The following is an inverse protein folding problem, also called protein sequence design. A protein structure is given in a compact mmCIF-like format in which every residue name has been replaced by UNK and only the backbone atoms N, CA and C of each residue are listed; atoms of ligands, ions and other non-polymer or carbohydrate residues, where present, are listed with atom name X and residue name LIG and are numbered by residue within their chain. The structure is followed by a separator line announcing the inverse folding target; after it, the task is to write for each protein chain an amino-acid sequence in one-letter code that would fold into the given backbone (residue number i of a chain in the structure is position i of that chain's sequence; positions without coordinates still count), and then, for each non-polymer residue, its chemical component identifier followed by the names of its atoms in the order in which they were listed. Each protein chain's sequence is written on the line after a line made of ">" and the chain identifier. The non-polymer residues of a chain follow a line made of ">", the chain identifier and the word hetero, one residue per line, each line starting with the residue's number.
data_IF_842936007166
#
_entry.id   IF_842936007166
#
_cell.length_a   1.000
_cell.length_b   1.000
_cell.length_c   1.000
_cell.angle_alpha   90.00
_cell.angle_beta   90.00
_cell.angle_gamma   90.00
#
_symmetry.space_group_name_H-M   'P 1'
#
loop_
_entity.id
_entity.type
_entity.pdbx_description
1 polymer ?
#
# COMPACT_ATOMS: atom_id res chain seq x y z
N UNK A 1 -1.55 -22.16 8.98
CA UNK A 1 -1.13 -23.40 8.09
C UNK A 1 -0.68 -22.69 6.43
N UNK A 2 0.55 -22.86 6.05
CA UNK A 2 1.00 -22.00 4.85
C UNK A 2 0.25 -23.01 3.57
N UNK A 3 0.02 -22.24 2.53
CA UNK A 3 -0.42 -22.79 1.39
C UNK A 3 0.41 -24.02 0.54
N UNK A 4 0.87 -24.99 0.75
CA UNK A 4 1.80 -25.83 0.08
C UNK A 4 1.85 -26.01 -1.48
N UNK A 5 0.97 -25.40 -1.92
CA UNK A 5 0.48 -25.83 -3.51
C UNK A 5 0.83 -24.65 -4.17
N UNK A 6 2.26 -23.92 -4.67
CA UNK A 6 2.77 -22.90 -5.37
C UNK A 6 1.82 -22.15 -6.51
N UNK A 7 0.81 -22.98 -7.20
CA UNK A 7 -0.23 -22.70 -8.23
C UNK A 7 -1.06 -21.90 -7.47
N UNK A 8 -1.57 -22.75 -6.68
CA UNK A 8 -2.77 -22.15 -5.58
C UNK A 8 -2.69 -21.00 -4.55
N UNK A 9 -1.25 -20.62 -4.48
CA UNK A 9 -0.83 -19.41 -3.91
C UNK A 9 -0.16 -18.85 -4.79
N UNK A 10 0.07 -18.82 -6.12
CA UNK A 10 -0.20 -17.52 -7.03
C UNK A 10 -1.44 -17.40 -7.63
N UNK A 11 -2.67 -17.87 -7.79
CA UNK A 11 -4.00 -17.98 -8.32
C UNK A 11 -4.50 -16.96 -7.07
N UNK A 12 -4.53 -16.93 -5.91
CA UNK A 12 -4.34 -16.27 -4.48
C UNK A 12 -3.93 -15.06 -4.84
N UNK A 13 -2.88 -14.95 -5.15
CA UNK A 13 -2.11 -13.67 -5.19
C UNK A 13 -2.46 -12.65 -6.42
N UNK A 14 -2.90 -13.34 -7.33
CA UNK A 14 -3.84 -12.68 -8.71
C UNK A 14 -4.91 -12.54 -8.33
N UNK A 15 -5.61 -12.84 -7.65
CA UNK A 15 -6.61 -12.34 -7.41
C UNK A 15 -6.72 -11.36 -6.70
N UNK A 16 -5.54 -11.20 -5.23
CA UNK A 16 -5.61 -9.75 -4.69
C UNK A 16 -5.18 -8.65 -5.39
N UNK A 17 -4.39 -9.03 -6.49
CA UNK A 17 -3.64 -7.86 -7.60
C UNK A 17 -4.87 -7.14 -7.93
N UNK A 18 -6.33 -8.13 -8.05
CA UNK A 18 -7.07 -7.37 -8.78
C UNK A 18 -8.24 -6.10 -8.30
N UNK A 19 -8.25 -6.80 -6.60
CA UNK A 19 -9.23 -6.02 -6.03
C UNK A 19 -9.04 -4.71 -5.98
N UNK A 20 -7.94 -3.92 -6.58
CA UNK A 20 -8.29 -2.54 -7.05
C UNK A 20 -9.01 -2.11 -8.31
N UNK A 21 -9.34 -3.45 -8.99
CA UNK A 21 -10.15 -3.18 -10.52
C UNK A 21 -9.56 -3.28 -11.16
N UNK A 22 -8.17 -2.89 -11.33
CA UNK A 22 -7.02 -3.93 -12.36
C UNK A 22 -6.00 -4.27 -11.30
N UNK A 23 -4.83 -4.35 -12.20
CA UNK A 23 -3.27 -4.72 -11.08
C UNK A 23 -2.84 -3.26 -11.13
N UNK A 24 -3.38 -2.73 -10.61
CA UNK A 24 -3.27 -1.47 -9.70
C UNK A 24 -3.70 -1.38 -8.56
N UNK A 25 -3.04 -0.75 -7.77
CA UNK A 25 -3.39 -0.32 -6.16
C UNK A 25 -3.21 1.25 -5.70
N UNK A 26 -3.90 2.19 -5.44
CA UNK A 26 -3.77 3.30 -4.56
C UNK A 26 -2.80 2.88 -3.23
N UNK A 27 -1.49 3.64 -3.14
CA UNK A 27 -0.86 3.68 -2.17
C UNK A 27 -1.36 4.63 -1.52
N UNK A 28 -1.39 4.48 0.26
CA UNK A 28 -1.30 5.83 1.36
C UNK A 28 -0.45 5.69 2.41
N UNK A 29 -0.44 6.75 3.25
CA UNK A 29 0.77 6.69 4.09
C UNK A 29 -0.24 6.88 5.60
N UNK A 30 -0.05 6.20 6.70
CA UNK A 30 -1.04 6.69 7.75
C UNK A 30 -0.06 6.96 9.38
N UNK A 31 -0.67 7.58 9.91
CA UNK A 31 0.25 8.20 11.63
C UNK A 31 0.18 7.30 12.38
N UNK A 32 -1.31 6.40 12.36
CA UNK A 32 -1.20 5.18 13.51
C UNK A 32 -1.81 3.66 12.64
N UNK A 33 -2.73 2.93 13.29
CA UNK A 33 -2.83 1.98 12.46
C UNK A 33 -4.49 1.79 11.88
N UNK A 34 -4.27 2.18 10.87
CA UNK A 34 -5.53 2.41 9.68
C UNK A 34 -6.92 1.72 9.85
N UNK A 35 -6.67 0.25 10.58
CA UNK A 35 -7.76 -1.04 10.66
C UNK A 35 -7.89 -1.39 9.52
N UNK A 36 -9.41 -1.45 9.62
CA UNK A 36 -9.40 -2.01 8.06
C UNK A 36 -10.60 -0.63 7.24
N UNK A 37 -10.52 0.64 7.73
CA UNK A 37 -11.06 1.09 6.81
C UNK A 37 -10.77 2.29 6.68
N UNK A 38 -9.35 2.35 6.95
CA UNK A 38 -8.03 3.07 6.83
C UNK A 38 -8.16 4.44 7.24
N UNK A 39 -8.41 4.41 8.50
CA UNK A 39 -8.21 5.95 9.10
C UNK A 39 -6.91 6.07 9.89
N UNK A 40 -6.62 7.32 9.78
CA UNK A 40 -5.17 7.93 10.04
C UNK A 40 -4.99 8.41 9.06
N UNK A 41 -5.21 8.01 7.88
CA UNK A 41 -4.77 8.77 6.67
C UNK A 41 -3.67 10.40 7.02
N UNK A 42 -2.84 10.39 6.11
CA UNK A 42 -2.11 11.51 6.16
C UNK A 42 -2.83 12.89 5.15
N UNK A 43 -2.47 13.64 5.44
CA UNK A 43 -3.41 14.81 4.66
C UNK A 43 -2.05 16.33 5.15
N UNK A 44 -2.49 17.63 4.24
CA UNK A 44 -1.69 18.69 4.14
C UNK A 44 -0.23 18.85 3.40
N UNK A 45 0.23 19.25 3.54
CA UNK A 45 1.58 19.42 3.39
C UNK A 45 1.35 20.36 1.97
N UNK A 46 2.78 20.81 1.26
CA UNK A 46 3.07 21.72 0.24
C UNK A 46 4.31 20.98 -0.32
N UNK A 47 4.50 20.07 -1.44
CA UNK A 47 2.62 19.74 -2.15
C UNK A 47 1.93 18.64 -1.54
N UNK A 48 1.33 19.10 -2.12
CA UNK A 48 -0.02 18.46 -1.40
C UNK A 48 0.15 16.79 -0.96
N UNK A 49 -0.45 16.44 -0.03
CA UNK A 49 -0.67 14.78 0.20
C UNK A 49 -1.44 14.22 -0.97
N UNK A 50 -1.59 13.08 -1.53
CA UNK A 50 -2.24 12.63 -2.34
C UNK A 50 -1.35 10.93 -2.07
N UNK A 51 -2.57 10.27 -2.44
CA UNK A 51 -2.48 8.74 -2.74
C UNK A 51 -1.53 8.49 -4.23
N UNK A 52 -0.91 7.93 -4.21
CA UNK A 52 -0.14 7.50 -5.44
C UNK A 52 -0.17 6.31 -5.73
N UNK A 53 -1.04 5.88 -7.29
CA UNK A 53 -1.25 4.83 -8.13
C UNK A 53 0.31 3.86 -8.08
N UNK A 54 0.32 2.67 -7.49
CA UNK A 54 1.56 1.54 -7.85
C UNK A 54 0.51 0.44 -8.99
N UNK A 55 1.48 -0.29 -9.56
CA UNK A 55 1.43 -1.32 -10.39
C UNK A 55 1.75 -2.53 -9.95
N UNK A 56 1.02 -3.67 -10.16
CA UNK A 56 1.37 -4.76 -9.67
C UNK A 56 1.92 -5.78 -10.37
N UNK A 57 2.78 -6.22 -10.24
CA UNK A 57 3.45 -7.37 -11.14
C UNK A 57 3.76 -8.77 -10.67
N UNK A 58 3.26 -9.73 -11.01
CA UNK A 58 3.32 -11.16 -10.62
C UNK A 58 4.77 -11.43 -10.36
N UNK A 59 5.00 -12.42 -9.87
CA UNK A 59 6.11 -13.32 -9.63
C UNK A 59 5.61 -14.73 -9.63
N UNK A 60 5.99 -15.62 -9.26
CA UNK A 60 5.96 -16.99 -8.90
C UNK A 60 5.59 -17.25 -7.46
N UNK A 61 5.06 -18.06 -6.97
CA UNK A 61 5.12 -19.16 -5.99
C UNK A 61 3.80 -17.90 -5.25
N UNK A 62 3.04 -17.26 -5.50
CA UNK A 62 2.37 -16.34 -4.52
C UNK A 62 2.86 -15.31 -4.30
N UNK A 63 3.86 -14.43 -5.12
CA UNK A 63 4.51 -13.27 -4.71
C UNK A 63 3.86 -12.22 -6.12
N UNK A 64 4.03 -11.06 -5.16
CA UNK A 64 3.70 -9.32 -5.95
C UNK A 64 4.29 -8.68 -5.35
N UNK A 65 4.93 -7.97 -6.62
CA UNK A 65 5.46 -6.61 -5.96
C UNK A 65 5.23 -5.33 -7.01
N UNK A 66 4.91 -4.35 -6.30
CA UNK A 66 4.03 -3.12 -7.05
C UNK A 66 5.63 -1.98 -7.29
N UNK A 67 5.53 -1.59 -8.85
CA UNK A 67 6.04 0.03 -8.80
C UNK A 67 6.15 0.24 -7.40
N UNK A 68 7.57 1.42 -7.04
CA UNK A 68 7.34 2.00 -6.41
C UNK A 68 6.90 3.31 -6.29
N UNK A 69 6.32 3.96 -5.31
CA UNK A 69 6.00 5.25 -5.29
C UNK A 69 6.56 6.30 -4.77
N UNK A 70 6.47 7.38 -4.79
CA UNK A 70 6.91 8.41 -3.96
C UNK A 70 5.91 10.06 -3.61
N UNK A 71 5.84 9.63 -2.37
CA UNK A 71 4.59 10.20 -2.00
C UNK A 71 5.11 11.50 -0.77
N UNK A 72 4.53 12.61 -1.04
CA UNK A 72 4.82 14.24 -0.43
C UNK A 72 4.08 13.67 0.74
N UNK A 73 4.37 14.46 1.99
CA UNK A 73 3.74 13.98 3.14
C UNK A 73 4.52 15.43 3.96
N UNK A 74 3.62 16.11 4.84
CA UNK A 74 3.85 16.94 5.47
C UNK A 74 4.72 16.58 6.73
N UNK A 75 4.94 17.11 7.48
CA UNK A 75 5.86 16.90 8.95
C UNK A 75 4.80 15.90 9.81
N UNK A 76 5.60 14.91 10.58
CA UNK A 76 4.64 13.80 10.99
C UNK A 76 5.89 12.37 11.22
N UNK A 77 4.94 11.68 11.69
CA UNK A 77 5.37 10.11 12.02
C UNK A 77 3.97 9.35 10.84
N UNK A 78 5.17 8.67 10.44
CA UNK A 78 4.04 7.76 9.96
C UNK A 78 4.88 5.96 9.87
N UNK A 79 3.54 5.13 10.13
CA UNK A 79 3.69 3.72 10.53
C UNK A 79 3.24 2.83 9.95
N UNK A 80 2.50 3.57 8.88
CA UNK A 80 1.48 2.30 8.01
C UNK A 80 1.39 2.68 6.50
N UNK A 81 1.62 2.21 5.92
CA UNK A 81 0.80 1.99 4.42
C UNK A 81 -0.39 1.84 4.13
N UNK A 82 -1.50 2.38 3.55
CA UNK A 82 -2.59 1.82 3.01
C UNK A 82 -2.59 1.21 1.48
N UNK A 83 -3.76 0.38 1.46
CA UNK A 83 -4.27 0.37 -0.32
C UNK A 83 -5.66 0.47 -0.52
N UNK A 84 -5.84 1.42 -1.54
CA UNK A 84 -7.00 1.82 -2.26
C UNK A 84 -7.15 1.30 -3.21
N UNK A 85 -8.73 0.99 -3.80
CA UNK A 85 -9.17 0.95 -4.93
C UNK A 85 -9.21 2.17 -6.18
N UNK A 86 -9.42 3.36 -5.19
CA UNK A 86 -9.34 4.57 -5.69
C UNK A 86 -8.17 5.83 -4.95
N UNK A 87 -7.98 6.71 -5.85
CA UNK A 87 -6.92 7.92 -5.73
C UNK A 87 -7.91 8.65 -4.28
N UNK A 88 -9.04 9.01 -4.05
CA UNK A 88 -9.93 9.59 -3.22
C UNK A 88 -11.07 8.77 -3.05
N UNK A 89 -11.60 8.66 -1.89
CA UNK A 89 -12.56 7.59 -1.45
C UNK A 89 -12.02 6.20 -1.90
N UNK A 90 -13.06 5.81 -2.49
CA UNK A 90 -13.06 4.08 -2.68
C UNK A 90 -12.78 3.39 -1.59
N UNK A 91 -12.59 1.55 -1.23
CA UNK A 91 -12.49 0.64 -0.65
C UNK A 91 -11.04 0.82 0.06
N UNK A 92 -10.57 0.42 2.08
CA UNK A 92 -9.83 0.17 1.97
C UNK A 92 -9.63 -1.51 1.80
N UNK A 93 -8.49 -1.72 1.26
CA UNK A 93 -8.30 -3.05 0.28
C UNK A 93 -7.61 -3.91 1.80
N UNK A 94 -6.22 -3.09 2.14
CA UNK A 94 -5.60 -3.63 3.18
C UNK A 94 -4.53 -2.25 3.74
N UNK A 95 -4.07 -3.35 4.52
CA UNK A 95 -2.40 -2.51 5.01
C UNK A 95 -1.14 -3.05 5.84
N UNK A 96 -0.62 -2.52 5.64
CA UNK A 96 1.18 -2.73 5.92
C UNK A 96 1.60 -1.91 7.27
N UNK A 97 2.51 -2.31 8.35
CA UNK A 97 3.26 -1.72 8.59
C UNK A 97 4.20 -1.49 8.29
N UNK A 98 4.85 -0.58 8.25
CA UNK A 98 6.73 0.12 7.82
C UNK A 98 7.24 0.54 8.92
N UNK A 99 8.40 0.56 8.42
CA UNK A 99 9.69 1.03 9.44
C UNK A 99 9.41 2.19 9.29
N UNK A 100 8.73 2.62 10.95
CA UNK A 100 8.13 3.92 11.11
C UNK A 100 9.37 5.00 10.62
N UNK A 101 8.63 6.27 10.28
CA UNK A 101 9.26 7.34 9.67
C UNK A 101 9.10 8.71 10.00
N UNK A 102 10.08 9.47 11.33
CA UNK A 102 9.52 10.36 11.38
C UNK A 102 10.38 11.52 10.32
N UNK A 103 9.16 12.77 9.91
CA UNK A 103 9.76 13.96 9.37
C UNK A 103 9.60 15.41 10.21
N UNK A 104 10.53 15.80 10.28
CA UNK A 104 10.38 17.28 10.97
C UNK A 104 9.88 18.17 9.88
N UNK A 105 9.81 18.24 8.51
CA UNK A 105 9.17 19.23 7.71
C UNK A 105 8.95 18.48 6.53
N UNK A 106 7.96 19.06 5.58
CA UNK A 106 7.88 18.85 4.68
C UNK A 106 8.41 17.83 3.81
N UNK A 107 8.42 16.79 3.46
CA UNK A 107 9.40 15.53 2.69
C UNK A 107 8.43 14.49 2.00
N UNK A 108 9.26 13.04 1.45
CA UNK A 108 8.58 12.85 0.55
C UNK A 108 9.07 10.92 1.10
N UNK A 109 8.09 10.00 1.36
CA UNK A 109 8.43 8.26 1.48
C UNK A 109 8.23 7.73 -0.01
N UNK A 110 9.27 7.09 -0.11
CA UNK A 110 9.33 5.84 -0.76
C UNK A 110 8.96 4.86 -0.64
N UNK A 111 8.03 4.22 -1.46
CA UNK A 111 7.44 2.96 -0.93
C UNK A 111 6.83 1.98 -2.05
N UNK A 112 7.60 0.95 -1.70
CA UNK A 112 7.35 -0.40 -2.51
C UNK A 112 6.74 -1.27 -2.02
N UNK A 113 5.55 -1.37 -2.32
CA UNK A 113 4.61 -2.40 -1.73
C UNK A 113 4.70 -3.91 -2.54
N UNK A 114 4.84 -4.84 -1.45
CA UNK A 114 5.02 -6.69 -2.21
C UNK A 114 3.74 -7.08 -0.95
N UNK A 115 3.14 -8.39 -1.85
CA UNK A 115 2.79 -9.62 -1.22
C UNK A 115 3.09 -10.68 -1.19
N UNK A 116 2.81 -11.61 -0.35
CA UNK A 116 2.86 -12.88 -0.45
C UNK A 116 2.38 -13.58 0.27
N UNK A 117 1.69 -14.83 -0.66
CA UNK A 117 0.50 -15.54 -0.08
C UNK A 117 1.55 -16.56 0.68
N UNK A 118 1.27 -16.85 2.03
CA UNK A 118 1.81 -18.05 2.69
C UNK A 118 1.14 -19.37 2.26
#
# INVERSE_FOLDING_TARGET
>A
MAIAVATSRQALADAYKLLGGASTVWVSLHTSDPGSTGTAEAAGGSPAYARKQATWTSGTGGVLTATQVTIDVAAGTYTHAGFWTAVTGGTFVDKVAITSTTLGSQGQILVTPSYAQS
#
